data_IF_146176914869
#
_entry.id   IF_146176914869
#
_cell.length_a   1.000
_cell.length_b   1.000
_cell.length_c   1.000
_cell.angle_alpha   90.00
_cell.angle_beta   90.00
_cell.angle_gamma   90.00
#
_symmetry.space_group_name_H-M   'P 1'
#
loop_
_entity.id
_entity.type
_entity.pdbx_description
1 polymer ?
#
# COMPACT_ATOMS: atom_id res chain seq x y z
N UNK A 1 1.37 -11.71 -2.29
CA UNK A 1 2.39 -13.10 -3.77
C UNK A 1 2.25 -12.57 -5.20
N UNK A 2 0.96 -12.93 -5.42
CA UNK A 2 0.78 -12.67 -7.00
C UNK A 2 1.26 -11.39 -7.90
N UNK A 3 0.79 -10.39 -7.30
CA UNK A 3 1.53 -9.10 -7.39
C UNK A 3 2.80 -8.87 -7.53
N UNK A 4 3.67 -9.57 -6.67
CA UNK A 4 5.21 -9.25 -6.72
C UNK A 4 5.40 -10.86 -8.15
N UNK A 5 4.73 -11.50 -8.24
CA UNK A 5 5.47 -12.70 -9.01
C UNK A 5 5.02 -11.92 -10.59
N UNK A 6 3.86 -11.16 -10.66
CA UNK A 6 3.40 -10.68 -12.28
C UNK A 6 4.82 -9.79 -12.73
N UNK A 7 5.31 -8.57 -11.40
CA UNK A 7 5.90 -7.82 -11.42
C UNK A 7 7.85 -8.25 -12.30
N UNK A 8 7.51 -9.63 -11.32
CA UNK A 8 9.43 -10.48 -11.48
C UNK A 8 9.40 -10.64 -12.73
N UNK A 9 7.89 -11.54 -13.37
CA UNK A 9 7.74 -11.74 -14.90
C UNK A 9 7.62 -10.48 -15.41
N UNK A 10 7.59 -9.58 -15.49
CA UNK A 10 7.79 -8.01 -16.50
C UNK A 10 8.84 -8.11 -16.41
N UNK A 11 9.34 -7.65 -15.49
CA UNK A 11 10.85 -7.01 -15.22
C UNK A 11 12.02 -8.50 -16.11
N UNK A 12 12.03 -9.72 -16.30
CA UNK A 12 12.39 -10.68 -16.56
C UNK A 12 12.42 -10.88 -18.60
N UNK A 13 11.17 -10.51 -19.06
CA UNK A 13 10.83 -10.52 -19.78
C UNK A 13 11.11 -8.97 -20.82
N UNK A 14 10.63 -8.41 -19.75
CA UNK A 14 11.48 -6.73 -20.31
C UNK A 14 12.94 -6.72 -20.49
N UNK A 15 13.55 -7.18 -19.37
CA UNK A 15 14.95 -7.45 -19.63
C UNK A 15 15.23 -8.19 -20.91
N UNK A 16 15.09 -9.48 -21.10
CA UNK A 16 15.85 -10.11 -22.33
C UNK A 16 15.55 -9.10 -23.21
N UNK A 17 13.82 -8.62 -23.80
CA UNK A 17 13.78 -8.42 -24.99
C UNK A 17 14.48 -6.80 -25.07
N UNK A 18 15.11 -6.38 -24.14
CA UNK A 18 15.63 -5.14 -24.35
C UNK A 18 17.19 -5.72 -24.81
N UNK A 19 17.73 -6.70 -23.75
CA UNK A 19 18.67 -7.24 -24.08
C UNK A 19 19.12 -7.69 -25.98
N UNK A 20 17.77 -8.30 -26.18
CA UNK A 20 18.02 -8.76 -27.65
C UNK A 20 17.89 -7.36 -29.08
N UNK A 21 17.19 -6.78 -28.03
CA UNK A 21 17.05 -5.11 -28.99
C UNK A 21 18.02 -4.74 -29.22
N UNK A 22 18.91 -4.69 -28.28
CA UNK A 22 19.98 -3.85 -28.03
C UNK A 22 21.28 -4.81 -29.03
N UNK A 23 21.55 -5.79 -28.99
CA UNK A 23 22.23 -6.51 -29.19
C UNK A 23 22.01 -6.34 -31.03
N UNK A 24 20.27 -6.29 -31.32
CA UNK A 24 20.09 -6.54 -32.70
C UNK A 24 20.39 -5.09 -33.30
N UNK A 25 20.87 -3.76 -32.62
CA UNK A 25 20.42 -2.63 -32.95
C UNK A 25 22.14 -2.66 -33.10
N UNK A 26 22.96 -3.18 -32.34
CA UNK A 26 24.33 -2.65 -32.59
C UNK A 26 24.82 -3.33 -33.43
N UNK A 27 24.27 -4.87 -33.83
CA UNK A 27 24.52 -5.72 -35.29
C UNK A 27 24.14 -4.86 -36.36
N UNK A 28 22.99 -3.86 -36.02
CA UNK A 28 22.15 -3.04 -37.12
C UNK A 28 22.98 -1.67 -37.55
N UNK A 29 23.59 -0.97 -36.66
CA UNK A 29 24.71 -0.24 -36.45
C UNK A 29 25.82 -0.67 -37.19
N UNK A 30 26.87 -1.67 -36.87
CA UNK A 30 28.05 -2.17 -37.94
C UNK A 30 27.61 -2.36 -38.68
N UNK A 31 26.69 -3.25 -39.08
CA UNK A 31 26.52 -3.64 -40.95
C UNK A 31 25.58 -2.70 -41.80
N UNK A 32 25.55 -1.12 -41.06
CA UNK A 32 24.97 0.18 -41.34
C UNK A 32 23.92 -0.33 -42.47
N UNK A 33 22.83 -1.74 -41.21
CA UNK A 33 21.90 -1.79 -41.89
C UNK A 33 20.42 -1.01 -41.32
N UNK A 34 19.37 -0.77 -42.47
CA UNK A 34 18.42 0.00 -41.73
C UNK A 34 17.20 -1.00 -41.17
N UNK A 35 17.38 -2.45 -41.75
CA UNK A 35 16.24 -3.32 -41.43
C UNK A 35 16.18 -3.66 -40.00
N UNK A 36 17.93 -3.73 -40.09
CA UNK A 36 18.04 -4.65 -38.71
C UNK A 36 17.69 -3.00 -37.59
N UNK A 37 18.03 -2.44 -37.84
CA UNK A 37 17.76 -0.97 -37.08
C UNK A 37 16.18 -0.98 -36.75
N UNK A 38 14.92 -1.53 -37.96
CA UNK A 38 13.56 -1.97 -37.71
C UNK A 38 13.17 -2.28 -36.69
N UNK A 39 13.51 -3.68 -37.06
CA UNK A 39 13.75 -4.80 -35.94
C UNK A 39 13.73 -4.90 -34.59
N UNK A 40 15.03 -3.95 -34.37
CA UNK A 40 15.09 -4.02 -32.92
C UNK A 40 14.45 -2.85 -32.36
N UNK A 41 14.04 -1.39 -33.45
CA UNK A 41 13.29 -0.96 -32.46
C UNK A 41 11.46 -1.82 -32.41
N UNK A 42 11.07 -2.31 -33.53
CA UNK A 42 9.97 -3.20 -33.13
C UNK A 42 10.17 -3.98 -31.47
N UNK A 43 11.40 -4.95 -31.64
CA UNK A 43 11.47 -5.65 -30.14
C UNK A 43 11.57 -4.55 -28.94
N UNK A 44 12.28 -3.48 -29.34
CA UNK A 44 12.21 -2.74 -28.54
C UNK A 44 10.89 -1.75 -28.09
N UNK A 45 9.90 -1.95 -28.48
CA UNK A 45 8.53 -1.88 -28.20
C UNK A 45 8.21 -2.74 -26.50
N UNK A 46 8.19 -4.02 -26.54
CA UNK A 46 7.89 -4.85 -25.75
C UNK A 46 8.70 -4.01 -24.44
N UNK A 47 10.09 -4.23 -23.85
CA UNK A 47 10.58 -3.55 -22.88
C UNK A 47 9.63 -2.42 -22.82
N UNK A 48 9.56 -1.23 -23.43
CA UNK A 48 8.90 -0.15 -23.18
C UNK A 48 7.27 -0.24 -22.58
N UNK A 49 6.71 -1.40 -23.13
CA UNK A 49 5.56 -1.78 -22.71
C UNK A 49 5.35 -2.66 -20.88
N UNK A 50 6.32 -3.46 -20.50
CA UNK A 50 6.86 -4.17 -19.71
C UNK A 50 7.08 -3.25 -18.57
N UNK A 51 8.23 -1.99 -19.06
CA UNK A 51 8.34 -1.39 -17.61
C UNK A 51 7.67 0.19 -17.70
N UNK A 52 6.68 0.31 -19.04
CA UNK A 52 6.11 1.43 -18.62
C UNK A 52 4.26 0.62 -17.78
N UNK A 53 4.20 -0.18 -17.94
CA UNK A 53 3.66 -0.69 -17.19
C UNK A 53 3.30 -1.08 -15.68
N UNK A 54 4.91 -0.97 -15.43
CA UNK A 54 5.28 -1.21 -14.08
C UNK A 54 5.40 0.13 -13.40
N UNK A 55 5.92 0.96 -14.11
CA UNK A 55 5.59 2.20 -13.63
C UNK A 55 4.64 3.23 -13.66
N UNK A 56 3.70 2.58 -14.55
CA UNK A 56 1.90 2.85 -14.02
C UNK A 56 1.78 2.47 -13.01
N UNK A 57 1.99 1.31 -12.95
CA UNK A 57 1.24 0.69 -11.34
C UNK A 57 1.61 1.11 -10.23
N UNK A 58 3.11 1.68 -10.09
CA UNK A 58 3.82 1.86 -8.86
C UNK A 58 3.60 3.80 -8.78
N UNK A 59 3.43 4.48 -9.62
CA UNK A 59 3.55 5.64 -9.77
C UNK A 59 1.59 6.34 -9.68
N UNK A 60 0.81 5.26 -10.64
CA UNK A 60 -0.45 6.43 -10.58
C UNK A 60 -1.34 5.16 -9.97
N UNK A 61 -1.57 4.10 -10.32
CA UNK A 61 -2.71 3.14 -9.72
C UNK A 61 -2.23 3.05 -8.27
N UNK A 62 -1.30 2.72 -7.73
CA UNK A 62 -0.75 2.46 -6.20
C UNK A 62 -1.40 3.31 -5.56
N UNK A 63 -0.53 4.70 -5.87
CA UNK A 63 -1.31 5.77 -5.11
C UNK A 63 -2.54 6.28 -5.25
N UNK A 64 -3.16 5.97 -6.33
CA UNK A 64 -4.57 6.20 -6.57
C UNK A 64 -5.58 5.48 -5.58
N UNK A 65 -4.95 3.96 -5.26
CA UNK A 65 -5.75 3.06 -4.85
C UNK A 65 -5.54 3.43 -2.87
N UNK A 66 -4.17 3.71 -2.62
CA UNK A 66 -4.03 4.04 -1.51
C UNK A 66 -4.86 5.78 -0.90
N UNK A 67 -5.12 6.44 -1.64
CA UNK A 67 -5.98 7.16 -1.10
C UNK A 67 -7.24 7.44 -1.73
N UNK A 68 -7.69 6.38 -2.23
CA UNK A 68 -8.98 6.02 -2.13
C UNK A 68 -9.46 5.20 -0.74
N UNK A 69 -8.35 4.41 -0.17
CA UNK A 69 -8.53 3.72 0.74
C UNK A 69 -8.62 4.18 2.09
N UNK A 70 -7.49 5.31 2.52
CA UNK A 70 -7.36 6.56 3.26
C UNK A 70 -9.26 7.42 3.57
N UNK A 71 -9.50 7.49 2.44
CA UNK A 71 -10.74 8.61 2.30
C UNK A 71 -11.62 7.55 2.87
N UNK A 72 -11.82 6.33 2.58
CA UNK A 72 -13.15 5.19 3.45
C UNK A 72 -12.86 4.83 4.38
N UNK A 73 -11.57 4.68 4.93
CA UNK A 73 -11.26 4.34 6.13
C UNK A 73 -10.95 5.56 7.51
N UNK A 74 -11.28 6.53 6.80
CA UNK A 74 -11.20 8.19 7.10
C UNK A 74 -12.31 8.29 8.42
N UNK A 75 -12.12 9.01 9.46
CA UNK A 75 -13.28 8.58 10.07
C UNK A 75 -13.03 8.57 11.91
N UNK A 76 -14.05 8.66 13.00
CA UNK A 76 -13.99 8.63 14.31
C UNK A 76 -14.16 6.91 14.36
N UNK A 77 -13.11 6.43 15.32
CA UNK A 77 -13.70 4.73 15.43
C UNK A 77 -13.53 4.65 17.10
N UNK A 78 -14.58 4.18 17.73
CA UNK A 78 -14.53 3.53 19.03
C UNK A 78 -13.71 2.23 19.77
N UNK A 79 -12.83 1.70 19.99
CA UNK A 79 -12.45 0.95 21.08
C UNK A 79 -13.44 -0.40 21.54
N UNK A 80 -13.41 -1.43 21.27
CA UNK A 80 -14.34 -2.22 21.22
C UNK A 80 -13.09 -3.66 22.01
N UNK A 81 -13.26 -2.84 23.83
CA UNK A 81 -12.39 -4.35 23.99
C UNK A 81 -13.06 -5.62 23.96
N UNK A 82 -12.20 -6.64 23.92
CA UNK A 82 -12.98 -8.30 23.96
C UNK A 82 -12.76 -8.43 25.64
N UNK A 83 -12.84 -7.85 26.64
CA UNK A 83 -12.42 -8.54 27.97
C UNK A 83 -13.69 -8.57 28.77
N UNK A 84 -14.42 -9.74 28.96
CA UNK A 84 -15.42 -10.12 29.99
C UNK A 84 -15.71 -9.12 31.14
N UNK A 85 -16.41 -8.15 30.98
CA UNK A 85 -16.84 -7.61 32.35
C UNK A 85 -16.28 -5.87 32.93
N UNK A 86 -15.56 -5.30 32.11
CA UNK A 86 -14.70 -3.96 32.02
C UNK A 86 -15.17 -3.15 30.94
N UNK A 87 -15.87 -2.06 32.05
CA UNK A 87 -16.59 -0.96 31.19
C UNK A 87 -15.74 -0.58 29.85
N UNK A 88 -16.80 0.10 29.40
CA UNK A 88 -17.06 0.62 28.22
C UNK A 88 -16.13 1.98 28.11
N UNK A 89 -14.68 1.84 27.96
CA UNK A 89 -13.72 3.25 28.28
C UNK A 89 -14.18 3.78 27.08
N UNK A 90 -13.87 4.93 26.41
CA UNK A 90 -15.05 5.88 25.97
C UNK A 90 -13.00 6.39 25.22
N UNK A 91 -12.95 5.77 24.64
CA UNK A 91 -11.43 5.72 23.78
C UNK A 91 -11.51 5.86 22.55
N UNK A 92 -11.07 6.62 21.95
CA UNK A 92 -11.49 6.95 20.22
C UNK A 92 -10.36 7.35 19.59
N UNK A 93 -10.39 6.67 18.03
CA UNK A 93 -9.22 6.92 17.59
C UNK A 93 -10.26 8.22 16.17
N UNK A 94 -9.63 8.42 15.94
CA UNK A 94 -9.38 9.48 14.62
C UNK A 94 -8.55 9.60 13.37
N UNK A 95 -9.00 9.14 12.61
CA UNK A 95 -8.22 8.67 11.27
C UNK A 95 -9.04 9.73 10.02
N UNK A 96 -7.78 10.68 9.62
CA UNK A 96 -8.27 12.11 9.04
C UNK A 96 -7.18 11.29 7.18
N UNK A 97 -8.03 11.93 6.81
CA UNK A 97 -8.06 10.97 5.45
C UNK A 97 -6.40 11.79 4.40
N UNK A 98 -6.23 13.15 5.47
CA UNK A 98 -4.93 13.46 4.91
C UNK A 98 -3.51 12.65 5.54
N UNK A 99 -3.76 11.21 6.23
CA UNK A 99 -2.93 10.88 6.97
C UNK A 99 -2.17 10.75 8.48
N UNK A 100 -2.79 11.79 9.02
CA UNK A 100 -3.05 11.98 10.28
C UNK A 100 -3.68 11.15 11.07
N UNK A 101 -3.67 10.75 12.15
CA UNK A 101 -4.63 10.22 13.38
C UNK A 101 -4.58 11.17 14.99
N UNK A 102 -5.38 10.73 15.16
CA UNK A 102 -5.45 11.57 16.90
C UNK A 102 -6.20 10.37 17.49
N UNK A 103 -5.45 9.48 18.75
CA UNK A 103 -5.79 8.77 19.45
C UNK A 103 -6.26 9.59 21.05
N UNK A 104 -7.40 9.85 21.49
CA UNK A 104 -8.37 10.14 22.63
C UNK A 104 -8.80 9.03 23.51
N UNK A 105 -8.02 8.52 24.28
CA UNK A 105 -7.73 7.33 25.02
C UNK A 105 -7.14 7.55 26.50
N UNK A 106 -7.41 6.83 27.35
CA UNK A 106 -6.82 6.49 28.95
C UNK A 106 -5.99 5.23 28.74
N UNK A 107 -6.07 4.62 27.62
CA UNK A 107 -6.37 3.16 28.20
C UNK A 107 -4.35 3.44 26.87
N UNK A 108 -3.50 2.51 27.53
CA UNK A 108 -2.41 2.05 27.02
C UNK A 108 -2.33 1.22 25.87
N UNK A 109 -2.95 1.47 24.89
CA UNK A 109 -3.72 0.83 23.73
C UNK A 109 -2.13 0.46 22.63
N UNK A 110 -0.72 0.70 23.14
CA UNK A 110 0.40 0.45 21.87
C UNK A 110 0.57 1.91 21.23
N UNK A 111 -0.81 2.60 21.00
CA UNK A 111 -0.79 3.94 19.97
C UNK A 111 -0.67 4.91 20.68
N UNK A 112 0.75 5.97 19.72
CA UNK A 112 0.64 7.45 20.39
C UNK A 112 -0.63 8.07 20.29
N UNK A 113 -0.79 8.94 21.44
CA UNK A 113 -1.65 10.07 21.24
C UNK A 113 -2.15 11.06 19.54
N UNK A 114 -1.23 11.09 18.84
CA UNK A 114 -1.15 11.26 17.69
C UNK A 114 -0.14 10.80 16.70
N UNK A 115 -0.19 11.08 15.22
CA UNK A 115 0.74 10.36 14.21
C UNK A 115 0.45 10.79 13.46
N UNK A 116 1.16 9.39 11.89
CA UNK A 116 0.74 9.19 10.69
C UNK A 116 0.31 7.75 10.68
N UNK A 117 -0.91 8.37 9.72
CA UNK A 117 -0.74 6.61 9.47
C UNK A 117 -1.40 6.44 7.95
N UNK A 118 -0.97 5.34 7.10
CA UNK A 118 -1.08 4.81 5.63
C UNK A 118 -2.06 4.00 5.36
N UNK A 119 -2.26 3.80 4.37
CA UNK A 119 -2.75 2.17 3.62
C UNK A 119 -2.24 1.45 2.99
N UNK A 120 -2.17 0.61 2.15
CA UNK A 120 -1.60 -0.47 1.37
C UNK A 120 -0.01 -0.91 1.71
N UNK A 121 0.10 -0.60 2.91
CA UNK A 121 1.34 -1.38 3.87
C UNK A 121 1.58 -2.76 3.56
N UNK A 122 2.27 -3.38 3.84
CA UNK A 122 2.95 -5.24 3.83
C UNK A 122 1.40 -5.54 4.09
N UNK A 123 1.77 -6.81 3.13
CA UNK A 123 0.11 -7.27 2.65
C UNK A 123 -1.09 -7.19 2.58
N UNK A 124 -1.10 -5.59 2.40
CA UNK A 124 -2.18 -4.50 2.39
C UNK A 124 -2.93 -4.28 3.92
N UNK A 125 -1.28 -4.34 4.96
CA UNK A 125 -2.19 -3.55 6.12
C UNK A 125 -2.17 -2.17 5.83
N UNK A 126 -2.95 -1.52 7.32
CA UNK A 126 -2.51 -0.14 7.51
C UNK A 126 -1.40 0.54 9.10
N UNK A 127 -0.16 0.96 8.18
CA UNK A 127 0.85 1.21 9.07
C UNK A 127 0.72 2.57 9.80
N UNK A 128 0.99 2.54 11.37
CA UNK A 128 0.79 3.73 12.13
C UNK A 128 2.24 4.15 12.48
N UNK A 129 2.11 5.15 12.80
CA UNK A 129 3.99 6.02 12.99
C UNK A 129 3.94 7.40 13.92
N UNK A 130 4.62 7.34 14.96
CA UNK A 130 5.27 8.19 15.36
C UNK A 130 5.21 9.55 14.48
N UNK A 131 4.96 10.89 14.99
CA UNK A 131 5.13 12.10 14.91
C UNK A 131 6.74 12.22 13.91
N UNK A 132 7.20 11.41 14.62
CA UNK A 132 9.29 11.60 14.25
C UNK A 132 9.36 10.39 13.04
N UNK A 133 8.57 10.14 12.17
CA UNK A 133 8.14 9.27 11.31
C UNK A 133 8.30 7.36 11.70
N UNK A 134 8.98 7.21 12.96
CA UNK A 134 9.08 6.01 13.97
C UNK A 134 7.89 4.91 13.18
N UNK A 135 7.52 3.92 12.68
CA UNK A 135 6.52 2.59 12.84
C UNK A 135 6.30 2.46 14.25
N UNK A 136 5.06 2.71 14.70
CA UNK A 136 4.27 2.08 15.67
C UNK A 136 4.02 0.67 15.73
N UNK A 137 2.87 0.02 14.67
CA UNK A 137 2.44 -0.99 14.72
C UNK A 137 1.62 -0.86 12.96
N UNK A 138 1.86 -2.06 13.12
CA UNK A 138 0.58 -2.54 11.74
C UNK A 138 -0.98 -3.24 11.68
N UNK A 139 -1.77 -2.54 11.36
CA UNK A 139 -3.33 -3.30 11.56
C UNK A 139 -4.12 -3.50 10.45
N UNK A 140 -4.80 -4.75 10.73
CA UNK A 140 -5.77 -5.08 9.92
C UNK A 140 -6.59 -4.07 9.64
N UNK A 141 -7.21 -3.63 8.62
CA UNK A 141 -8.81 -3.44 8.52
C UNK A 141 -8.91 -4.62 7.51
N UNK A 142 -10.74 -4.55 7.89
CA UNK A 142 -11.74 -5.39 7.65
C UNK A 142 -12.98 -4.40 6.94
N UNK A 143 -13.65 -4.95 6.59
CA UNK A 143 -14.87 -4.45 6.12
C UNK A 143 -14.70 -3.43 4.96
N UNK A 144 -15.85 -2.08 5.08
CA UNK A 144 -15.85 -1.05 4.02
C UNK A 144 -17.10 -0.64 3.80
N UNK A 145 -17.85 0.14 2.92
CA UNK A 145 -18.64 0.71 2.81
C UNK A 145 -20.03 0.84 4.19
N UNK A 146 -19.03 1.56 5.40
CA UNK A 146 -19.78 2.14 6.13
C UNK A 146 -19.57 0.30 7.43
N UNK A 147 -19.22 -0.46 7.17
CA UNK A 147 -18.66 -1.72 8.26
C UNK A 147 -17.21 -1.73 8.67
N UNK A 148 -16.59 -0.39 8.58
CA UNK A 148 -15.01 -0.17 8.61
C UNK A 148 -14.86 -0.68 10.15
N UNK A 149 -13.52 -1.68 10.42
CA UNK A 149 -12.94 -2.10 11.57
C UNK A 149 -11.38 -1.89 11.08
N UNK A 150 -10.86 -1.89 12.36
CA UNK A 150 -9.48 -1.54 12.37
C UNK A 150 -8.83 -2.41 13.78
N UNK A 151 -8.06 -3.65 12.98
CA UNK A 151 -7.96 -4.78 14.52
C UNK A 151 -6.15 -4.14 14.60
N UNK A 152 -5.58 -4.19 15.74
CA UNK A 152 -4.04 -3.68 16.28
C UNK A 152 -4.02 -5.65 16.57
N UNK A 153 -3.39 -6.12 16.56
CA UNK A 153 -2.49 -7.39 16.80
C UNK A 153 -0.92 -6.81 18.16
N UNK A 154 -1.69 -6.56 19.25
CA UNK A 154 -0.43 -5.83 20.12
C UNK A 154 0.06 -7.30 20.39
N UNK A 155 1.81 -7.31 20.78
CA UNK A 155 2.34 -8.02 21.08
C UNK A 155 2.04 -8.92 22.34
N UNK A 156 1.30 -8.07 23.17
CA UNK A 156 0.58 -9.02 24.90
C UNK A 156 -0.70 -9.44 24.23
N UNK A 157 -0.93 -10.24 23.37
CA UNK A 157 -2.11 -10.97 23.32
C UNK A 157 -3.43 -11.01 23.17
N UNK A 158 -3.64 -9.18 23.61
CA UNK A 158 -4.95 -8.65 23.39
C UNK A 158 -5.37 -8.41 21.87
N UNK A 159 -6.29 -8.99 21.61
CA UNK A 159 -7.01 -7.94 19.77
C UNK A 159 -7.31 -6.31 20.14
N UNK A 160 -7.10 -5.92 19.84
CA UNK A 160 -7.86 -4.30 19.94
C UNK A 160 -8.16 -3.92 18.97
N UNK A 161 -9.98 -3.51 19.14
CA UNK A 161 -10.37 -3.96 18.04
C UNK A 161 -11.24 -2.01 18.00
N UNK A 162 -11.16 -1.40 16.75
CA UNK A 162 -11.76 -0.42 16.50
C UNK A 162 -12.84 -0.75 15.52
N UNK A 163 -14.00 0.10 16.13
CA UNK A 163 -14.99 0.14 14.90
C UNK A 163 -15.52 1.44 14.77
N UNK A 164 -16.00 1.83 13.49
CA UNK A 164 -16.00 3.01 13.02
C UNK A 164 -17.80 3.79 13.71
N UNK A 165 -17.36 5.08 13.89
CA UNK A 165 -19.06 5.60 14.46
C UNK A 165 -19.31 5.80 12.54
N UNK A 166 -20.49 5.16 12.95
CA UNK A 166 -21.70 5.67 11.86
C UNK A 166 -22.03 6.65 12.31
N UNK A 167 -21.81 8.05 11.34
CA UNK A 167 -22.57 9.48 11.34
C UNK A 167 -23.74 9.43 10.77
N UNK A 168 -25.00 9.31 11.62
CA UNK A 168 -26.30 8.94 11.07
C UNK A 168 -26.64 10.58 10.47
#
# INVERSE_FOLDING_TARGET
>A
MLESLLFILLIFIGGIFLLISLIVLLFGIFKKSQKLKKIAFGIGTVPIMCFGLIAFWYLIAVPSFNKSEMEEFSGTYEIQTVEKGKEKTNSELNLFADGTYKFNGKENVGIAKSGTWKTGGIDGQFEFYHENGNLIEYASQFGGNGNEKIIFNLYDSNEIRFIKIKNE
#
